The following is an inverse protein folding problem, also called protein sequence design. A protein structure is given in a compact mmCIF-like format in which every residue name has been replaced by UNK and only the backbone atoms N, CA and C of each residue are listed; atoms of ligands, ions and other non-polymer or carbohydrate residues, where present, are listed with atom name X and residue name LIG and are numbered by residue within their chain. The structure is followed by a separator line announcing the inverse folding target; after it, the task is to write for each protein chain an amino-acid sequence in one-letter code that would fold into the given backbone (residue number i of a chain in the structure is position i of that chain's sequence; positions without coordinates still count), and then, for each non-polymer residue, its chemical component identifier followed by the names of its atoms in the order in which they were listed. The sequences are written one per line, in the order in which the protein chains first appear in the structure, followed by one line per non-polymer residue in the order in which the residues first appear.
data_IF_403637383594
#
_entry.id   IF_403637383594
#
_cell.length_a   1.000
_cell.length_b   1.000
_cell.length_c   1.000
_cell.angle_alpha   90.00
_cell.angle_beta   90.00
_cell.angle_gamma   90.00
#
_symmetry.space_group_name_H-M   'P 1'
#
loop_
_entity.id
_entity.type
_entity.pdbx_description
1 polymer ?
#
# COMPACT_ATOMS: atom_id res chain seq x y z
N UNK A 1 -17.00 13.38 40.74
CA UNK A 1 -16.74 14.41 39.45
C UNK A 1 -15.43 13.64 38.84
N UNK A 2 -15.63 13.12 37.39
CA UNK A 2 -14.87 13.02 36.64
C UNK A 2 -14.28 13.40 35.48
N UNK A 3 -13.05 14.20 35.37
CA UNK A 3 -12.95 15.04 33.78
C UNK A 3 -13.16 15.26 32.74
N UNK A 4 -13.40 15.90 31.98
CA UNK A 4 -14.00 16.14 30.40
C UNK A 4 -12.98 16.18 29.84
N UNK A 5 -12.62 15.03 29.20
CA UNK A 5 -11.44 14.75 28.35
C UNK A 5 -12.37 15.75 26.92
N UNK A 6 -10.92 16.82 26.48
CA UNK A 6 -11.86 17.46 25.75
C UNK A 6 -11.44 16.89 24.48
N UNK A 7 -11.96 16.53 23.80
CA UNK A 7 -11.74 15.78 22.40
C UNK A 7 -11.09 16.72 21.08
N UNK A 8 -9.96 16.89 20.93
CA UNK A 8 -8.83 17.78 20.51
C UNK A 8 -9.32 16.87 18.90
N UNK A 9 -9.91 18.45 17.81
CA UNK A 9 -10.22 17.97 16.65
C UNK A 9 -8.92 17.05 15.98
N UNK A 10 -9.67 15.67 15.69
CA UNK A 10 -8.63 14.51 14.69
C UNK A 10 -8.40 15.80 13.16
N UNK A 11 -7.18 16.65 13.35
CA UNK A 11 -6.76 17.00 12.40
C UNK A 11 -6.18 16.30 11.39
N UNK A 12 -7.05 16.77 9.92
CA UNK A 12 -7.14 15.46 8.54
C UNK A 12 -5.28 15.60 8.53
N UNK A 13 -4.45 14.14 8.88
CA UNK A 13 -3.22 14.79 8.03
C UNK A 13 -3.50 14.65 6.77
N UNK A 14 -2.80 15.02 5.72
CA UNK A 14 -2.41 15.08 4.15
C UNK A 14 -2.42 13.36 4.13
N UNK A 15 -3.32 12.74 3.45
CA UNK A 15 -3.18 11.70 2.98
C UNK A 15 -2.23 11.41 2.03
N UNK A 16 -1.27 10.49 1.55
CA UNK A 16 -0.42 10.63 0.79
C UNK A 16 -1.41 9.90 -0.72
N UNK A 17 -2.33 11.01 -1.04
CA UNK A 17 -2.63 10.52 -2.54
C UNK A 17 -1.42 9.66 -3.37
N UNK A 18 -1.71 8.53 -4.30
CA UNK A 18 -0.89 7.78 -4.95
C UNK A 18 -1.35 8.34 -5.73
N UNK A 19 -1.44 9.60 -6.33
CA UNK A 19 -1.79 10.63 -7.53
C UNK A 19 -0.71 9.96 -8.41
N UNK A 20 -1.62 10.08 -9.88
CA UNK A 20 -1.12 9.40 -10.90
C UNK A 20 -0.09 10.52 -11.48
N UNK A 21 0.90 11.04 -11.15
CA UNK A 21 1.98 11.65 -11.68
C UNK A 21 3.27 10.95 -12.65
N UNK A 22 2.73 10.84 -14.07
CA UNK A 22 3.23 10.23 -14.65
C UNK A 22 4.79 11.22 -15.12
N UNK A 23 5.57 11.12 -14.08
CA UNK A 23 6.94 11.58 -14.25
C UNK A 23 7.73 10.81 -15.15
N UNK A 24 8.36 11.29 -16.44
CA UNK A 24 9.15 10.12 -17.26
C UNK A 24 10.58 11.32 -16.40
N UNK A 25 11.08 9.28 -16.08
CA UNK A 25 12.30 9.86 -15.68
C UNK A 25 13.02 8.09 -16.29
N UNK A 26 13.98 8.47 -17.80
CA UNK A 26 14.70 7.99 -18.80
C UNK A 26 15.98 7.77 -17.88
N UNK A 27 16.50 6.22 -17.00
CA UNK A 27 17.54 5.65 -17.49
C UNK A 27 17.54 4.62 -16.79
N UNK A 28 17.73 3.13 -17.01
CA UNK A 28 18.35 1.92 -16.55
C UNK A 28 18.04 1.45 -15.37
N UNK A 29 17.18 0.02 -15.59
CA UNK A 29 17.78 -1.18 -14.33
C UNK A 29 17.01 -0.61 -13.13
N UNK A 30 16.09 0.42 -12.38
CA UNK A 30 15.43 0.11 -11.38
C UNK A 30 14.21 -0.99 -11.10
N UNK A 31 14.34 -1.71 -10.10
CA UNK A 31 13.46 -3.01 -10.08
C UNK A 31 12.32 -2.91 -10.17
N UNK A 32 11.59 -1.49 -9.79
CA UNK A 32 10.24 -0.98 -10.26
C UNK A 32 9.89 -1.74 -12.06
N UNK A 33 10.48 -1.24 -12.72
CA UNK A 33 10.49 -0.97 -14.05
C UNK A 33 10.43 -2.61 -14.44
N UNK A 34 10.76 -3.33 -13.30
CA UNK A 34 10.74 -4.93 -13.92
C UNK A 34 9.39 -5.77 -13.31
N UNK A 35 8.64 -4.82 -12.65
CA UNK A 35 7.63 -5.58 -11.97
C UNK A 35 6.62 -6.07 -13.38
N UNK A 36 6.28 -6.46 -13.88
CA UNK A 36 4.66 -6.84 -14.77
C UNK A 36 4.18 -7.72 -14.47
N UNK A 37 2.77 -7.89 -15.39
CA UNK A 37 1.89 -9.02 -14.90
C UNK A 37 2.45 -10.67 -14.38
N UNK A 38 3.57 -10.64 -14.90
CA UNK A 38 4.26 -11.93 -14.90
C UNK A 38 4.84 -11.94 -13.73
N UNK A 39 5.43 -10.81 -13.05
CA UNK A 39 5.93 -10.75 -11.64
C UNK A 39 5.45 -11.70 -11.01
N UNK A 40 6.23 -12.60 -9.90
CA UNK A 40 5.49 -13.12 -8.75
C UNK A 40 6.45 -12.26 -7.64
N UNK A 41 5.33 -11.76 -6.80
CA UNK A 41 5.93 -11.34 -5.29
C UNK A 41 4.85 -11.87 -4.17
N UNK A 42 5.68 -11.88 -2.97
CA UNK A 42 5.37 -11.83 -1.75
C UNK A 42 5.17 -10.57 -1.12
N UNK A 43 4.08 -10.81 0.28
CA UNK A 43 4.29 -10.09 1.56
C UNK A 43 5.92 -10.18 2.28
N UNK A 44 6.29 -9.37 2.87
CA UNK A 44 7.45 -9.09 3.24
C UNK A 44 7.32 -9.70 5.25
N UNK A 45 6.43 -9.99 5.25
CA UNK A 45 6.10 -10.58 6.69
C UNK A 45 4.08 -10.33 7.25
N UNK A 46 3.73 -11.45 7.93
CA UNK A 46 2.23 -11.47 7.92
C UNK A 46 1.97 -10.21 8.97
N UNK A 47 1.04 -9.35 8.74
CA UNK A 47 0.40 -8.46 9.07
C UNK A 47 1.14 -7.16 9.21
N UNK A 48 2.05 -7.14 7.92
CA UNK A 48 2.46 -5.65 7.84
C UNK A 48 2.13 -4.53 7.61
N UNK A 49 1.18 -4.85 7.25
CA UNK A 49 -0.18 -3.46 6.60
C UNK A 49 -1.72 -3.86 7.00
N UNK A 50 -2.54 -3.26 7.18
CA UNK A 50 -4.06 -3.30 7.24
C UNK A 50 -4.96 -2.41 6.42
N UNK A 51 -5.82 -3.17 5.42
CA UNK A 51 -6.76 -2.43 4.43
C UNK A 51 -8.20 -2.02 5.43
N UNK A 52 -8.44 -0.95 5.52
CA UNK A 52 -9.95 -0.20 5.71
C UNK A 52 -10.30 0.47 4.70
N UNK A 53 -11.40 0.51 4.48
CA UNK A 53 -12.63 1.46 3.38
C UNK A 53 -12.82 2.77 4.38
N UNK A 54 -12.18 3.87 3.94
CA UNK A 54 -12.57 5.26 4.76
C UNK A 54 -13.09 6.15 4.07
N UNK A 55 -14.02 6.92 3.81
CA UNK A 55 -14.34 8.18 2.93
C UNK A 55 -14.90 8.08 1.60
N UNK A 56 -14.56 6.22 1.65
CA UNK A 56 -14.88 5.62 0.26
C UNK A 56 -13.63 5.86 -0.85
N UNK A 57 -12.78 5.61 0.15
CA UNK A 57 -11.54 5.23 -0.43
C UNK A 57 -10.71 3.99 0.26
N UNK A 58 -9.88 3.07 -0.66
CA UNK A 58 -9.25 1.96 0.06
C UNK A 58 -7.79 2.31 0.87
N UNK A 59 -7.63 2.58 1.91
CA UNK A 59 -6.52 3.11 3.09
C UNK A 59 -5.82 2.14 3.41
N UNK A 60 -5.11 1.58 3.03
CA UNK A 60 -3.60 0.87 3.68
C UNK A 60 -2.85 1.66 4.64
N UNK A 61 -2.77 0.92 5.84
CA UNK A 61 -1.98 1.19 6.97
C UNK A 61 -0.87 0.39 6.90
N UNK A 62 0.51 0.74 7.03
CA UNK A 62 1.47 0.10 6.90
C UNK A 62 2.24 0.07 8.23
N UNK A 63 3.44 -0.82 9.07
CA UNK A 63 4.21 -0.48 10.06
C UNK A 63 5.42 0.08 9.35
N UNK A 64 5.93 0.17 7.96
CA UNK A 64 7.78 0.24 7.90
C UNK A 64 7.97 1.34 8.29
N UNK A 65 7.18 2.21 8.12
CA UNK A 65 7.70 4.14 8.35
C UNK A 65 7.54 4.43 10.23
N UNK A 66 7.37 3.37 10.90
CA UNK A 66 6.57 3.73 12.11
C UNK A 66 8.38 3.90 12.69
N UNK A 67 8.47 5.29 12.94
CA UNK A 67 9.74 5.54 14.65
C UNK A 67 9.49 4.63 15.09
N UNK A 68 11.33 4.35 15.83
CA UNK A 68 10.92 3.40 17.09
C UNK A 68 10.64 4.57 18.24
N UNK A 69 10.58 5.72 17.78
CA UNK A 69 10.25 6.73 18.55
C UNK A 69 8.52 7.11 18.38
N UNK A 70 7.94 6.78 20.18
CA UNK A 70 6.50 7.26 19.79
C UNK A 70 6.13 8.40 19.79
N UNK A 71 5.03 8.17 18.04
CA UNK A 71 4.26 9.95 17.68
C UNK A 71 5.68 10.80 17.32
N UNK A 72 6.58 10.52 16.75
CA UNK A 72 7.28 11.24 16.11
C UNK A 72 6.91 12.05 14.53
N UNK A 73 6.71 10.94 13.95
CA UNK A 73 6.53 10.92 12.33
C UNK A 73 5.04 10.68 11.98
N UNK A 74 4.26 11.95 11.45
CA UNK A 74 2.68 11.57 10.45
C UNK A 74 2.33 10.16 10.04
N UNK A 75 1.61 9.55 10.58
CA UNK A 75 1.02 7.70 9.73
C UNK A 75 0.90 8.49 8.28
N UNK A 76 1.70 7.54 7.40
CA UNK A 76 1.39 8.34 6.01
C UNK A 76 0.48 7.05 5.58
N UNK A 77 -0.47 6.87 5.78
CA UNK A 77 -1.08 5.49 4.76
C UNK A 77 -1.00 5.80 2.90
N UNK A 78 -1.50 4.78 2.95
CA UNK A 78 -1.43 4.80 1.01
C UNK A 78 -3.17 4.70 0.68
N UNK A 79 -3.59 5.68 -0.10
CA UNK A 79 -4.90 5.66 -0.63
C UNK A 79 -4.97 4.96 -1.74
N UNK A 80 -5.94 4.15 -1.87
CA UNK A 80 -6.42 3.63 -3.35
C UNK A 80 -7.70 3.94 -3.53
N UNK A 81 -8.18 3.58 -4.93
CA UNK A 81 -9.40 3.28 -5.63
C UNK A 81 -10.43 2.72 -4.96
N UNK A 82 -11.62 2.31 -4.82
CA UNK A 82 -12.29 0.95 -4.13
C UNK A 82 -12.39 -0.06 -5.03
N UNK A 83 -12.47 -0.46 -6.08
CA UNK A 83 -12.03 -1.19 -7.43
C UNK A 83 -10.74 -2.13 -6.72
N UNK A 84 -9.36 -1.08 -6.70
CA UNK A 84 -8.19 -1.44 -5.77
C UNK A 84 -8.22 -2.30 -4.54
N UNK A 85 -9.37 -2.53 -4.02
CA UNK A 85 -9.82 -2.78 -2.64
C UNK A 85 -9.76 -4.56 -2.51
N UNK A 86 -10.12 -4.95 -3.86
CA UNK A 86 -10.31 -6.56 -3.57
C UNK A 86 -9.00 -7.68 -3.89
N UNK A 87 -8.39 -6.50 -4.66
CA UNK A 87 -6.68 -6.78 -5.42
C UNK A 87 -5.68 -6.72 -3.88
N UNK A 88 -6.08 -5.73 -2.98
CA UNK A 88 -5.36 -5.29 -1.91
C UNK A 88 -5.57 -6.55 -0.99
N UNK A 89 -6.80 -6.90 -0.84
CA UNK A 89 -7.05 -7.67 0.24
C UNK A 89 -6.94 -9.30 -0.35
N UNK A 90 -6.21 -9.58 -1.27
CA UNK A 90 -5.79 -10.95 -1.80
C UNK A 90 -4.48 -10.69 -1.54
N UNK A 91 -3.91 -9.79 -1.77
CA UNK A 91 -2.76 -10.00 -1.78
C UNK A 91 -2.66 -9.80 -0.43
N UNK A 92 -2.92 -9.43 1.00
CA UNK A 92 -3.11 -9.37 2.83
C UNK A 92 -3.32 -11.22 2.70
N UNK A 93 -4.06 -11.34 2.23
CA UNK A 93 -4.50 -13.06 2.06
C UNK A 93 -3.69 -13.81 1.76
N UNK A 94 -3.06 -13.22 1.08
CA UNK A 94 -1.63 -14.71 -0.16
C UNK A 94 -0.35 -15.18 0.86
N UNK A 95 -0.36 -14.09 1.73
CA UNK A 95 0.67 -14.89 2.56
C UNK A 95 0.49 -15.94 3.27
N UNK A 96 1.64 -16.58 3.45
CA UNK A 96 3.13 -16.74 3.43
C UNK A 96 3.05 -17.25 1.96
N UNK A 97 2.60 -17.00 1.08
CA UNK A 97 2.66 -17.63 -0.70
C UNK A 97 2.81 -16.61 -1.39
N UNK A 98 3.37 -16.85 -2.34
CA UNK A 98 4.01 -16.17 -3.31
C UNK A 98 2.76 -15.87 -4.27
N UNK A 99 1.99 -14.91 -4.84
CA UNK A 99 1.23 -14.16 -5.49
C UNK A 99 2.06 -13.78 -7.01
N UNK A 100 1.40 -13.96 -8.55
CA UNK A 100 1.94 -13.49 -9.50
C UNK A 100 0.72 -12.46 -9.58
N UNK A 101 1.40 -11.26 -9.90
CA UNK A 101 0.73 -9.41 -10.18
C UNK A 101 -0.52 -10.18 -11.39
N UNK A 102 -0.72 -10.74 -12.58
CA UNK A 102 -1.61 -11.13 -13.18
C UNK A 102 -2.78 -11.67 -12.33
N UNK A 103 -2.67 -12.51 -11.06
CA UNK A 103 -3.56 -13.13 -10.83
C UNK A 103 -4.45 -12.33 -9.53
N UNK A 104 -4.28 -11.52 -9.37
CA UNK A 104 -4.88 -10.28 -8.84
C UNK A 104 -6.65 -9.91 -9.18
N UNK A 105 -7.48 -9.83 -8.50
CA UNK A 105 -8.61 -9.84 -8.63
C UNK A 105 -9.19 -8.26 -9.36
N UNK A 106 -8.78 -7.60 -10.53
CA UNK A 106 -8.72 -6.35 -11.07
C UNK A 106 -9.38 -6.81 -12.36
N UNK A 107 -10.00 -5.59 -13.15
CA UNK A 107 -10.23 -5.47 -14.20
C UNK A 107 -9.12 -4.87 -15.32
N UNK A 108 -8.26 -4.09 -14.97
CA UNK A 108 -7.29 -3.38 -15.86
C UNK A 108 -5.44 -4.40 -15.22
N UNK A 109 -4.98 -4.97 -16.06
CA UNK A 109 -3.75 -5.42 -16.10
C UNK A 109 -2.69 -4.40 -15.71
N UNK A 110 -3.27 -2.99 -16.09
CA UNK A 110 -2.17 -1.98 -15.77
C UNK A 110 -2.15 -1.68 -14.58
N UNK A 111 -3.38 -1.27 -13.98
CA UNK A 111 -3.51 -1.08 -12.34
C UNK A 111 -3.17 -2.45 -11.51
N UNK A 112 -3.35 -3.50 -12.14
CA UNK A 112 -2.27 -4.33 -11.32
C UNK A 112 -0.90 -4.21 -10.95
N UNK A 113 -0.49 -4.13 -12.24
CA UNK A 113 0.85 -3.48 -12.57
C UNK A 113 1.24 -2.22 -11.55
N UNK A 114 0.63 -1.29 -11.58
CA UNK A 114 1.26 -0.28 -11.09
C UNK A 114 0.78 -0.35 -9.17
N UNK A 115 -0.76 -1.20 -8.81
CA UNK A 115 -0.73 -0.80 -7.18
C UNK A 115 0.50 -1.98 -7.30
N UNK A 116 0.77 -3.23 -7.68
CA UNK A 116 2.09 -4.00 -7.18
C UNK A 116 3.20 -3.18 -6.73
N UNK A 117 3.26 -2.27 -8.17
CA UNK A 117 4.51 -1.40 -7.76
C UNK A 117 4.70 -0.33 -6.65
N UNK A 118 3.55 0.21 -6.51
CA UNK A 118 3.38 1.15 -5.14
C UNK A 118 3.77 1.03 -3.76
N UNK A 119 3.13 -0.82 -3.51
CA UNK A 119 3.23 -1.50 -2.64
C UNK A 119 4.74 -2.01 -2.62
N UNK A 120 5.31 -2.64 -3.38
CA UNK A 120 6.72 -2.84 -3.45
C UNK A 120 7.59 -1.60 -3.37
N UNK A 121 6.96 -0.47 -3.85
CA UNK A 121 7.81 1.30 -3.09
C UNK A 121 7.58 1.11 -1.92
N UNK A 122 7.20 1.08 -1.27
CA UNK A 122 6.80 1.28 0.00
C UNK A 122 6.89 -0.39 0.73
N UNK A 123 7.63 -1.05 0.25
CA UNK A 123 8.47 -2.31 0.93
C UNK A 123 7.75 -3.13 2.10
N UNK A 124 6.56 -3.00 1.53
CA UNK A 124 5.47 -4.34 1.93
C UNK A 124 5.54 -5.62 0.89
N UNK A 125 6.35 -5.16 -0.45
CA UNK A 125 6.09 -6.52 -0.94
C UNK A 125 7.52 -6.49 -1.16
N UNK A 126 8.05 -7.91 -1.75
CA UNK A 126 9.28 -7.98 -2.39
C UNK A 126 9.36 -9.30 -3.31
N UNK A 127 10.07 -9.34 -4.17
CA UNK A 127 10.71 -10.27 -4.86
C UNK A 127 10.53 -11.96 -4.49
N UNK A 128 10.46 -12.54 -5.21
CA UNK A 128 10.36 -14.09 -5.17
C UNK A 128 12.03 -14.14 -5.03
N UNK A 129 12.54 -14.79 -3.94
CA UNK A 129 14.03 -15.11 -3.51
C UNK A 129 14.11 -16.68 -4.35
#
# INVERSE_FOLDING_TARGET
MAPVIHSTPREQLPLRRCGNTLTKVTSDGSPLQKITVKTQLQLIRHGVARLLIEDGKAVLYHCRENSRMHHEVPIAPLEFELDDAESIEYILKSYPEYFRVGDMPHEDPYDQTELAKALFKEGILIFQS
#
